data_IF_159956221241
#
_entry.id   IF_159956221241
#
_cell.length_a   1.000
_cell.length_b   1.000
_cell.length_c   1.000
_cell.angle_alpha   90.00
_cell.angle_beta   90.00
_cell.angle_gamma   90.00
#
_symmetry.space_group_name_H-M   'P 1'
#
loop_
_entity.id
_entity.type
_entity.pdbx_description
1 polymer ?
#
# COMPACT_ATOMS: atom_id res chain seq x y z
N UNK A 1 7.01 -5.49 -17.52
CA UNK A 1 6.64 -5.87 -16.15
C UNK A 1 5.63 -4.48 -15.90
N UNK A 2 4.70 -4.65 -15.08
CA UNK A 2 3.72 -3.64 -14.55
C UNK A 2 3.89 -2.98 -13.32
N UNK A 3 3.77 -1.80 -13.29
CA UNK A 3 4.15 -1.21 -11.91
C UNK A 3 2.72 -1.26 -11.30
N UNK A 4 2.85 -1.30 -9.98
CA UNK A 4 1.97 -1.25 -9.14
C UNK A 4 2.67 0.10 -7.61
N UNK A 5 1.35 0.33 -6.91
CA UNK A 5 1.69 1.06 -6.27
C UNK A 5 1.05 -0.15 -4.80
N UNK A 6 2.00 0.33 -3.76
CA UNK A 6 1.39 -0.64 -1.94
C UNK A 6 1.34 0.40 -1.29
N UNK A 7 0.30 0.92 -0.93
CA UNK A 7 -0.58 1.58 0.69
C UNK A 7 -0.47 0.75 1.36
N UNK A 8 0.40 1.16 2.73
CA UNK A 8 0.55 0.40 3.68
C UNK A 8 0.86 1.29 4.73
N UNK A 9 0.31 1.11 6.57
CA UNK A 9 0.81 1.91 7.24
C UNK A 9 1.97 1.60 8.03
N UNK A 10 3.07 2.35 8.68
CA UNK A 10 3.98 1.70 9.79
C UNK A 10 3.24 2.42 10.60
N UNK A 11 3.40 1.59 11.76
CA UNK A 11 3.51 1.89 12.94
C UNK A 11 4.92 1.87 13.58
N UNK A 12 5.80 3.37 13.91
CA UNK A 12 7.18 3.63 14.24
C UNK A 12 7.19 3.22 16.10
N UNK A 13 5.66 3.35 16.40
CA UNK A 13 5.72 3.35 17.99
C UNK A 13 3.83 3.15 18.35
N UNK A 14 3.72 2.67 19.53
CA UNK A 14 2.28 2.18 20.39
C UNK A 14 1.20 2.60 19.67
N UNK A 15 0.95 4.12 19.51
CA UNK A 15 0.25 5.22 19.35
C UNK A 15 0.32 5.81 17.86
N UNK A 16 1.43 5.52 17.02
CA UNK A 16 1.69 6.79 16.10
C UNK A 16 1.16 5.31 14.91
N UNK A 17 1.30 5.75 13.66
CA UNK A 17 0.41 5.30 12.54
C UNK A 17 0.58 5.98 11.49
N UNK A 18 1.55 6.10 10.10
CA UNK A 18 1.90 6.59 8.92
C UNK A 18 1.83 5.96 8.02
N UNK A 19 0.78 6.88 7.00
CA UNK A 19 0.67 6.64 5.66
C UNK A 19 2.18 6.39 5.00
N UNK A 20 2.02 5.20 4.36
CA UNK A 20 3.61 5.35 3.58
C UNK A 20 3.01 4.02 2.05
N UNK A 21 4.26 4.84 1.00
CA UNK A 21 4.01 3.45 -0.51
C UNK A 21 5.29 3.46 -0.96
N UNK A 22 5.42 2.42 -1.77
CA UNK A 22 6.18 2.00 -2.26
C UNK A 22 5.73 1.53 -3.46
N UNK A 23 6.87 1.64 -4.52
CA UNK A 23 5.92 1.17 -6.18
C UNK A 23 6.94 -0.45 -5.85
N UNK A 24 6.10 -1.75 -6.98
CA UNK A 24 6.65 -2.62 -6.68
C UNK A 24 6.24 -3.33 -8.43
N UNK A 25 7.29 -3.90 -8.83
CA UNK A 25 6.80 -3.65 -10.32
C UNK A 25 6.98 -5.36 -10.23
N UNK A 26 5.90 -5.75 -11.19
CA UNK A 26 5.38 -7.28 -11.18
C UNK A 26 4.70 -7.28 -12.38
N UNK A 27 4.68 -8.54 -12.53
CA UNK A 27 3.71 -8.69 -13.54
C UNK A 27 2.15 -8.88 -14.17
N UNK A 28 1.69 -9.36 -12.55
CA UNK A 28 0.55 -8.98 -11.89
C UNK A 28 -0.10 -8.62 -10.77
N UNK A 29 -1.07 -8.58 -10.24
CA UNK A 29 -1.58 -8.12 -8.94
C UNK A 29 -1.19 -9.11 -7.67
N UNK A 30 -1.19 -10.95 -7.84
CA UNK A 30 -0.65 -12.01 -7.24
C UNK A 30 0.65 -11.88 -6.99
N UNK A 31 1.20 -11.37 -7.94
CA UNK A 31 3.19 -11.18 -7.94
C UNK A 31 3.12 -9.70 -7.05
N UNK A 32 2.59 -8.95 -7.07
CA UNK A 32 2.75 -7.56 -6.39
C UNK A 32 2.85 -7.93 -4.96
N UNK A 33 1.63 -8.56 -4.43
CA UNK A 33 1.54 -8.91 -3.50
C UNK A 33 2.41 -9.69 -2.80
N UNK A 34 2.45 -10.84 -3.26
CA UNK A 34 3.87 -11.55 -2.99
C UNK A 34 5.21 -10.85 -2.79
N UNK A 35 5.55 -10.26 -3.80
CA UNK A 35 6.44 -8.89 -3.51
C UNK A 35 6.45 -8.14 -2.29
N UNK A 36 5.54 -7.70 -1.82
CA UNK A 36 5.40 -6.70 -1.12
C UNK A 36 5.13 -7.23 0.27
N UNK A 37 4.73 -8.75 0.68
CA UNK A 37 4.93 -9.46 2.16
C UNK A 37 6.35 -9.62 1.92
N UNK A 38 7.23 -10.14 1.11
CA UNK A 38 8.95 -10.51 1.66
C UNK A 38 9.10 -8.96 1.21
N UNK A 39 8.81 -8.26 1.10
CA UNK A 39 9.92 -6.60 1.58
C UNK A 39 9.39 -6.26 2.58
N UNK A 40 8.25 -6.52 3.39
CA UNK A 40 7.88 -6.10 4.51
C UNK A 40 8.21 -6.07 5.70
N UNK A 41 8.03 -5.37 6.51
CA UNK A 41 8.57 -4.97 8.24
C UNK A 41 7.93 -5.78 9.15
N UNK A 42 8.10 -5.69 10.18
CA UNK A 42 6.96 -6.25 11.25
C UNK A 42 5.83 -5.86 11.67
N UNK A 43 6.24 -4.24 11.70
CA UNK A 43 5.90 -2.90 12.01
C UNK A 43 4.45 -2.32 11.04
N UNK A 44 4.59 -2.88 9.75
CA UNK A 44 3.64 -2.66 8.47
C UNK A 44 2.66 -3.72 8.32
N UNK A 45 1.38 -2.84 7.92
CA UNK A 45 0.20 -3.54 7.54
C UNK A 45 -0.05 -2.74 6.08
N UNK A 46 -0.18 -3.84 5.24
CA UNK A 46 -1.28 -3.54 4.11
C UNK A 46 -1.98 -3.27 3.72
N UNK A 47 -2.48 -1.73 3.38
CA UNK A 47 -4.10 -1.29 3.12
C UNK A 47 -4.30 -1.51 1.99
N UNK A 48 -3.67 -1.70 0.76
CA UNK A 48 -3.95 -2.30 -0.77
C UNK A 48 -2.60 -2.01 -1.51
N UNK A 49 -3.05 -2.54 -2.77
CA UNK A 49 -2.40 -2.57 -4.13
C UNK A 49 -2.68 -2.14 -4.89
N UNK A 50 -2.45 -0.96 -5.77
CA UNK A 50 -3.15 -0.44 -7.17
C UNK A 50 -2.43 -0.33 -8.39
N UNK A 51 -2.72 -0.95 -9.02
CA UNK A 51 -2.14 -0.58 -10.59
C UNK A 51 -1.97 1.14 -10.66
N UNK A 52 -0.87 1.29 -11.27
CA UNK A 52 -0.48 2.83 -11.57
C UNK A 52 -0.85 4.24 -11.25
N UNK A 53 -1.61 4.23 -10.21
CA UNK A 53 -1.88 5.55 -9.56
C UNK A 53 -0.66 6.90 -8.69
N UNK A 54 -0.80 8.00 -8.42
CA UNK A 54 0.03 8.38 -8.00
C UNK A 54 -0.45 8.33 -6.53
N UNK A 55 0.49 8.47 -5.00
CA UNK A 55 0.36 8.06 -3.95
C UNK A 55 -0.85 9.09 -3.83
N UNK A 56 -0.68 9.98 -3.90
CA UNK A 56 -1.99 11.17 -3.39
C UNK A 56 -3.05 10.47 -3.76
N UNK A 57 -3.36 10.20 -5.06
CA UNK A 57 -5.06 9.57 -5.96
C UNK A 57 -5.40 8.19 -5.04
N UNK A 58 -4.29 7.41 -4.75
CA UNK A 58 -4.21 6.37 -4.03
C UNK A 58 -5.14 6.20 -2.66
N UNK A 59 -4.11 7.11 -2.02
CA UNK A 59 -4.77 7.75 -0.65
C UNK A 59 -6.48 8.25 -0.43
N UNK A 60 -6.86 9.15 -1.70
CA UNK A 60 -7.73 9.66 -1.34
C UNK A 60 -8.95 9.21 -1.56
N UNK A 61 -8.61 7.94 -2.95
CA UNK A 61 -9.41 6.87 -3.00
C UNK A 61 -10.25 5.90 -1.54
N UNK A 62 -8.78 5.49 -1.09
CA UNK A 62 -9.11 5.29 0.05
C UNK A 62 -9.59 5.59 1.51
N UNK A 63 -9.54 7.07 1.46
CA UNK A 63 -10.57 8.04 2.47
C UNK A 63 -11.68 8.23 2.15
N UNK A 64 -11.96 7.97 0.39
CA UNK A 64 -13.21 8.12 0.43
C UNK A 64 -13.79 7.24 0.21
N UNK A 65 -13.31 5.94 0.12
CA UNK A 65 -14.40 4.53 0.93
C UNK A 65 -14.32 4.41 2.49
N UNK A 66 -13.63 5.11 3.01
CA UNK A 66 -13.89 4.86 4.54
C UNK A 66 -15.11 5.56 4.82
N UNK A 67 -15.30 6.70 4.71
CA UNK A 67 -16.31 8.16 4.35
C UNK A 67 -17.52 7.22 4.17
N UNK A 68 -17.11 6.37 3.09
CA UNK A 68 -19.10 5.89 3.10
C UNK A 68 -19.51 4.93 3.88
N UNK A 69 -18.56 4.38 4.26
CA UNK A 69 -18.57 2.88 5.76
C UNK A 69 -19.68 3.19 6.78
#
# INVERSE_FOLDING_TARGET
MNRFLALYFHFPGDNERRREFTHIYAKDLSEATKKWLGMRSANEQLVQIVPNPTPDQAWKLYDRRRAEQ
#
